data_IF_280858184984
#
_entry.id   IF_280858184984
#
_cell.length_a   1.000
_cell.length_b   1.000
_cell.length_c   1.000
_cell.angle_alpha   90.00
_cell.angle_beta   90.00
_cell.angle_gamma   90.00
#
_symmetry.space_group_name_H-M   'P 1'
#
loop_
_entity.id
_entity.type
_entity.pdbx_description
1 polymer ?
#
# COMPACT_ATOMS: atom_id res chain seq x y z
N UNK A 1 -8.65 -16.80 3.67
CA UNK A 1 -10.51 -16.04 4.04
C UNK A 1 -9.97 -14.90 4.15
N UNK A 2 -10.91 -13.24 3.22
CA UNK A 2 -10.74 -12.25 3.85
C UNK A 2 -11.21 -11.38 4.88
N UNK A 3 -11.40 -12.29 5.50
CA UNK A 3 -12.05 -11.77 7.43
C UNK A 3 -10.34 -11.78 7.64
N UNK A 4 -9.70 -12.69 7.61
CA UNK A 4 -8.59 -12.65 8.53
C UNK A 4 -7.29 -10.96 8.42
N UNK A 5 -8.16 -10.30 6.89
CA UNK A 5 -7.20 -8.91 6.99
C UNK A 5 -7.79 -7.96 7.73
N UNK A 6 -9.60 -8.60 8.82
CA UNK A 6 -9.33 -7.35 9.57
C UNK A 6 -9.40 -7.78 11.31
N UNK A 7 -8.40 -8.67 11.26
CA UNK A 7 -8.23 -8.97 12.41
C UNK A 7 -6.62 -8.97 12.86
N UNK A 8 -6.10 -9.06 11.41
CA UNK A 8 -4.19 -8.48 11.79
C UNK A 8 -3.82 -7.18 12.14
N UNK A 9 -2.74 -7.31 12.95
CA UNK A 9 -2.48 -5.76 13.44
C UNK A 9 -1.72 -5.15 12.82
N UNK A 10 -2.52 -3.83 12.41
CA UNK A 10 -2.25 -2.94 11.74
C UNK A 10 -2.08 -1.55 12.41
N UNK A 11 -1.26 -0.46 12.21
CA UNK A 11 -1.46 0.90 12.31
C UNK A 11 -2.33 1.37 11.56
N UNK A 12 -3.04 2.27 12.17
CA UNK A 12 -4.20 3.13 10.80
C UNK A 12 -3.55 4.34 10.97
N UNK A 13 -3.27 4.33 9.47
CA UNK A 13 -2.43 5.92 9.38
C UNK A 13 -3.34 7.38 9.30
N UNK A 14 -3.89 7.11 7.94
CA UNK A 14 -5.12 8.00 7.83
C UNK A 14 -6.11 7.15 6.12
N UNK A 15 -7.15 8.24 6.44
CA UNK A 15 -8.25 8.06 5.61
C UNK A 15 -8.20 8.65 4.08
N UNK A 16 -8.27 7.72 3.19
CA UNK A 16 -8.18 8.31 1.75
C UNK A 16 -9.55 8.35 0.99
N UNK A 17 -9.39 9.32 -0.01
CA UNK A 17 -10.92 9.03 -0.99
C UNK A 17 -10.64 8.58 -2.36
N UNK A 18 -11.03 6.93 -2.26
CA UNK A 18 -11.35 6.23 -3.09
C UNK A 18 -11.62 7.04 -4.59
N UNK A 19 -12.36 7.42 -4.85
CA UNK A 19 -12.34 8.12 -6.05
C UNK A 19 -11.48 9.17 -6.82
N UNK A 20 -10.50 9.63 -5.78
CA UNK A 20 -9.22 10.85 -6.30
C UNK A 20 -8.19 10.77 -6.02
N UNK A 21 -7.96 9.66 -4.82
CA UNK A 21 -6.64 9.51 -4.14
C UNK A 21 -6.28 7.91 -4.81
N UNK A 22 -7.46 6.97 -5.72
CA UNK A 22 -6.37 5.61 -5.69
C UNK A 22 -6.69 5.55 -7.35
N UNK A 23 -5.63 4.94 -7.83
CA UNK A 23 -5.78 4.57 -9.44
C UNK A 23 -5.59 3.08 -9.25
N UNK A 24 -6.22 2.41 -10.36
CA UNK A 24 -6.03 1.38 -10.71
C UNK A 24 -4.97 1.09 -11.85
N UNK A 25 -3.85 0.33 -11.30
CA UNK A 25 -2.91 0.23 -12.59
C UNK A 25 -3.52 -1.36 -12.89
N UNK A 26 -3.03 -1.64 -13.93
CA UNK A 26 -2.98 -3.15 -14.57
C UNK A 26 -2.18 -3.85 -14.30
N UNK A 27 -2.22 -4.53 -13.98
CA UNK A 27 -1.08 -5.90 -13.73
C UNK A 27 -0.12 -6.25 -14.58
N UNK A 28 1.37 -6.26 -14.58
CA UNK A 28 2.14 -6.61 -15.57
C UNK A 28 2.60 -8.69 -15.21
N UNK A 29 1.67 -8.75 -16.75
CA UNK A 29 1.71 -10.37 -17.31
C UNK A 29 2.26 -10.59 -18.39
N UNK A 30 2.83 -11.73 -18.58
CA UNK A 30 2.85 -12.50 -19.71
C UNK A 30 2.21 -12.67 -21.19
N UNK A 31 2.31 -12.32 -22.07
CA UNK A 31 1.50 -12.40 -23.37
C UNK A 31 0.45 -13.43 -23.05
N UNK A 32 1.29 -14.66 -22.46
CA UNK A 32 0.04 -16.08 -22.76
C UNK A 32 -0.73 -15.85 -21.18
N UNK A 33 -0.54 -14.49 -20.16
CA UNK A 33 -1.19 -14.64 -19.19
C UNK A 33 -0.46 -15.49 -17.79
N UNK A 34 -0.01 -16.25 -17.70
CA UNK A 34 0.66 -17.13 -16.95
C UNK A 34 1.39 -17.07 -15.68
N UNK A 35 2.31 -16.27 -15.98
CA UNK A 35 2.89 -15.20 -14.86
C UNK A 35 2.29 -14.06 -14.77
N UNK A 36 2.13 -13.54 -13.41
CA UNK A 36 1.76 -12.15 -12.97
C UNK A 36 2.82 -11.47 -12.05
N UNK A 37 3.31 -10.48 -12.69
CA UNK A 37 4.80 -10.27 -12.19
C UNK A 37 5.03 -8.80 -10.84
N UNK A 38 3.17 -8.33 -11.15
CA UNK A 38 2.56 -7.67 -10.23
C UNK A 38 1.89 -7.71 -9.06
N UNK A 39 1.79 -8.90 -9.09
CA UNK A 39 0.53 -9.34 -8.00
C UNK A 39 0.73 -9.23 -6.32
N UNK A 40 -0.09 -8.19 -6.33
CA UNK A 40 -0.24 -7.63 -4.77
C UNK A 40 0.69 -6.56 -4.56
N UNK A 41 1.46 -5.87 -5.54
CA UNK A 41 2.77 -4.99 -5.73
C UNK A 41 1.59 -3.34 -6.34
N UNK A 42 2.03 -2.10 -5.77
CA UNK A 42 1.37 -1.26 -6.11
C UNK A 42 2.19 0.34 -6.11
N UNK A 43 2.14 1.06 -6.12
CA UNK A 43 2.33 2.39 -6.37
C UNK A 43 1.93 3.02 -4.82
N UNK A 44 3.20 3.94 -4.32
CA UNK A 44 2.46 4.99 -3.62
C UNK A 44 3.61 6.68 -3.86
N UNK A 45 2.42 7.68 -3.99
CA UNK A 45 2.76 8.89 -4.44
C UNK A 45 3.38 8.96 -3.19
N UNK A 46 5.15 9.94 -3.49
CA UNK A 46 6.18 10.81 -2.36
C UNK A 46 5.12 11.20 -1.70
N UNK A 47 4.11 12.29 -2.09
CA UNK A 47 3.73 12.92 -0.60
C UNK A 47 2.69 12.02 -0.04
N UNK A 48 1.93 11.21 -0.27
CA UNK A 48 1.29 9.94 0.23
C UNK A 48 2.23 9.19 1.53
N UNK A 49 3.44 8.80 0.82
CA UNK A 49 3.91 8.25 1.67
C UNK A 49 4.76 9.02 2.78
N UNK A 50 5.17 10.52 2.88
CA UNK A 50 5.03 11.42 3.74
C UNK A 50 4.17 11.24 4.79
N UNK A 51 2.86 10.84 4.59
CA UNK A 51 1.44 11.60 5.06
C UNK A 51 1.98 10.20 6.04
N UNK A 52 1.85 8.92 5.78
CA UNK A 52 2.35 7.90 6.25
C UNK A 52 3.35 7.93 7.46
N UNK A 53 4.39 8.18 6.81
CA UNK A 53 5.69 8.36 7.94
C UNK A 53 5.07 9.49 9.01
N UNK A 54 4.66 10.48 8.66
CA UNK A 54 4.00 11.41 10.19
C UNK A 54 3.36 11.02 10.84
N UNK A 55 2.03 9.65 10.16
CA UNK A 55 1.13 9.66 11.42
C UNK A 55 1.24 8.03 12.04
N UNK A 56 2.72 7.37 11.40
CA UNK A 56 3.78 6.29 12.55
C UNK A 56 4.58 7.06 13.38
N UNK A 57 4.94 8.62 13.26
CA UNK A 57 5.96 9.38 13.89
C UNK A 57 7.39 8.79 13.80
N UNK A 58 7.65 8.12 12.56
CA UNK A 58 8.93 7.87 12.13
C UNK A 58 10.18 8.54 11.66
N UNK A 59 9.56 9.91 11.63
CA UNK A 59 10.22 11.50 11.52
C UNK A 59 11.39 11.35 12.15
N UNK A 60 10.95 11.09 13.55
CA UNK A 60 12.01 11.12 15.09
C UNK A 60 13.00 10.02 14.68
N UNK A 61 12.78 8.93 13.87
CA UNK A 61 13.40 7.46 14.53
C UNK A 61 14.57 7.40 13.13
N UNK A 62 14.12 7.98 11.79
CA UNK A 62 15.07 7.91 10.65
C UNK A 62 14.65 8.62 10.15
N UNK A 63 15.55 9.91 9.53
CA UNK A 63 15.38 11.01 8.71
C UNK A 63 15.08 10.12 7.32
N UNK A 64 14.95 8.91 7.09
CA UNK A 64 14.75 8.15 5.65
C UNK A 64 13.37 7.51 5.20
N UNK A 65 12.54 8.40 3.94
CA UNK A 65 11.30 7.30 3.96
C UNK A 65 11.95 6.09 3.19
N UNK A 66 10.58 4.88 3.63
CA UNK A 66 10.88 3.83 3.33
C UNK A 66 10.87 3.88 2.03
N UNK A 67 11.35 2.70 1.10
CA UNK A 67 11.17 2.46 -0.45
C UNK A 67 9.93 1.68 0.03
N UNK A 68 8.94 0.79 0.36
CA UNK A 68 8.24 0.25 0.13
C UNK A 68 7.20 -0.12 1.91
N UNK A 69 6.12 -0.64 1.55
CA UNK A 69 5.03 -0.58 2.96
C UNK A 69 4.21 -1.88 2.70
N UNK A 70 4.42 -2.56 3.72
CA UNK A 70 2.99 -3.42 3.99
C UNK A 70 2.09 -3.07 4.17
N UNK A 71 0.57 -2.89 3.70
CA UNK A 71 -0.36 -2.13 3.54
C UNK A 71 -1.67 -3.21 3.96
N UNK A 72 -3.20 -2.56 4.58
CA UNK A 72 -3.87 -3.29 3.77
C UNK A 72 -5.44 -2.27 4.12
N UNK A 73 -6.31 -2.25 3.16
CA UNK A 73 -7.11 -1.15 2.63
C UNK A 73 -7.99 -1.92 2.05
N UNK A 74 -9.51 -1.37 3.12
CA UNK A 74 -10.83 -1.68 2.43
C UNK A 74 -10.99 -3.19 1.59
N UNK A 75 -10.08 -4.24 1.87
CA UNK A 75 -9.71 -5.54 1.92
C UNK A 75 -8.91 -6.00 0.94
N UNK A 76 -8.16 -5.09 0.32
CA UNK A 76 -6.58 -5.37 -0.29
C UNK A 76 -5.69 -4.83 0.97
N UNK A 77 -5.21 -5.95 0.14
CA UNK A 77 -3.25 -6.43 0.80
C UNK A 77 -2.10 -6.70 -0.27
N UNK A 78 -1.07 -6.06 -0.11
CA UNK A 78 -0.03 -6.04 -0.77
C UNK A 78 1.03 -4.88 -0.24
N UNK A 79 2.08 -4.94 -1.36
CA UNK A 79 2.91 -4.01 -1.08
C UNK A 79 2.76 -2.47 -2.06
N UNK A 80 2.73 -1.33 -1.15
CA UNK A 80 3.29 -0.50 -1.96
C UNK A 80 4.86 0.12 -1.76
#
# INVERSE_FOLDING_TARGET
TRMALCFTGSIKTFTIQRSTEVEEIPDIKTKDGRYVFTDGIGKISESMMRRVFEALDLNQTTGYLPCALQIRMAGIKGVL
#
